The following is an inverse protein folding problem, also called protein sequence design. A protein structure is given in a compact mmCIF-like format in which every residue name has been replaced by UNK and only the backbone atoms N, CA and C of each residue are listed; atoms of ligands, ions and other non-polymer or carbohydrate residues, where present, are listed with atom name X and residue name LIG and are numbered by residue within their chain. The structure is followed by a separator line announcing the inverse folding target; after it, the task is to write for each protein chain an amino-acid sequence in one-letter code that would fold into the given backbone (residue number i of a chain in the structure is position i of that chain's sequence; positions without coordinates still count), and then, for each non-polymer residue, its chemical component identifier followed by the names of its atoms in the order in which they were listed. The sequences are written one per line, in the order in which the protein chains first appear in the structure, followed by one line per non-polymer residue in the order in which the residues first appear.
data_IF_784431380496
#
_entry.id   IF_784431380496
#
_cell.length_a   1.000
_cell.length_b   1.000
_cell.length_c   1.000
_cell.angle_alpha   90.00
_cell.angle_beta   90.00
_cell.angle_gamma   90.00
#
_symmetry.space_group_name_H-M   'P 1'
#
loop_
_entity.id
_entity.type
_entity.pdbx_description
1 polymer ?
#
# COMPACT_ATOMS: atom_id res chain seq x y z
N UNK A 1 36.79 -7.82 -26.17
CA UNK A 1 36.65 -9.13 -25.23
C UNK A 1 37.32 -9.81 -24.27
N UNK A 2 37.26 -9.39 -22.57
CA UNK A 2 36.32 -9.69 -22.24
C UNK A 2 35.84 -8.97 -20.85
N UNK A 3 34.72 -8.73 -20.49
CA UNK A 3 33.49 -9.20 -20.11
C UNK A 3 33.14 -8.66 -18.49
N UNK A 4 32.02 -8.55 -17.76
CA UNK A 4 31.58 -7.96 -16.80
C UNK A 4 31.53 -6.90 -16.25
N UNK A 5 30.59 -6.27 -15.92
CA UNK A 5 30.02 -5.50 -14.86
C UNK A 5 28.73 -5.25 -14.57
N UNK A 6 27.95 -6.44 -14.46
CA UNK A 6 26.53 -6.21 -14.60
C UNK A 6 25.83 -5.33 -13.04
N UNK A 7 25.26 -3.85 -13.70
CA UNK A 7 24.59 -3.23 -12.44
C UNK A 7 24.20 -4.20 -11.42
N UNK A 8 24.20 -4.04 -10.06
CA UNK A 8 23.51 -4.43 -9.06
C UNK A 8 22.16 -3.45 -9.18
N UNK A 9 21.08 -3.91 -9.18
CA UNK A 9 19.79 -3.06 -8.89
C UNK A 9 19.66 -3.24 -7.24
N UNK A 10 19.29 -2.10 -6.95
CA UNK A 10 18.82 -2.40 -5.25
C UNK A 10 17.32 -3.42 -5.25
N UNK A 11 17.74 -4.24 -4.94
CA UNK A 11 16.95 -5.45 -4.14
C UNK A 11 15.82 -4.16 -3.33
N UNK A 12 14.48 -3.90 -3.22
CA UNK A 12 13.96 -2.92 -2.02
C UNK A 12 14.10 -4.38 -1.11
N UNK A 13 14.86 -3.90 -0.04
CA UNK A 13 14.63 -4.25 1.21
C UNK A 13 13.16 -4.85 1.64
N UNK A 14 13.18 -6.31 1.77
CA UNK A 14 11.83 -6.60 2.67
C UNK A 14 11.23 -5.74 3.28
N UNK A 15 10.02 -5.74 3.29
CA UNK A 15 9.17 -4.64 4.52
C UNK A 15 9.65 -4.86 5.65
N UNK A 16 10.43 -3.74 6.53
CA UNK A 16 10.33 -3.15 7.57
C UNK A 16 9.86 -4.31 8.95
N UNK A 17 10.25 -5.73 9.59
CA UNK A 17 9.54 -5.76 10.79
C UNK A 17 9.30 -4.69 11.63
N UNK A 18 8.14 -4.61 11.94
CA UNK A 18 7.19 -3.50 12.81
C UNK A 18 8.70 -2.83 13.65
N UNK A 19 8.94 -1.85 14.25
CA UNK A 19 9.91 -1.71 15.35
C UNK A 19 9.28 -3.00 16.67
N UNK A 20 10.89 -3.71 17.35
CA UNK A 20 10.32 -4.28 18.53
C UNK A 20 9.63 -3.54 19.46
N UNK A 21 9.46 -2.16 19.59
CA UNK A 21 8.28 -1.40 20.22
C UNK A 21 6.67 -1.43 19.87
N UNK A 22 6.51 -1.50 18.74
CA UNK A 22 5.18 -1.63 18.35
C UNK A 22 4.51 -2.87 18.53
N UNK A 23 5.17 -3.68 18.54
CA UNK A 23 4.83 -5.71 19.28
C UNK A 23 4.38 -5.21 20.55
N UNK A 24 5.28 -4.29 21.67
CA UNK A 24 5.40 -4.34 22.89
C UNK A 24 3.97 -3.29 23.39
N UNK A 25 4.01 -2.37 22.86
CA UNK A 25 2.74 -1.25 22.25
C UNK A 25 1.29 -2.49 22.24
N UNK A 26 1.07 -3.26 20.96
CA UNK A 26 -0.11 -4.10 20.84
C UNK A 26 -0.02 -5.13 22.04
N UNK A 27 1.22 -5.50 21.90
CA UNK A 27 0.88 -6.68 23.76
C UNK A 27 0.32 -6.22 24.68
N UNK A 28 0.80 -4.99 25.14
CA UNK A 28 0.42 -4.21 26.48
C UNK A 28 -1.47 -3.56 26.06
N UNK A 29 -1.52 -3.41 25.26
CA UNK A 29 -2.71 -2.81 25.37
C UNK A 29 -4.13 -3.91 25.02
N UNK A 30 -3.54 -5.19 24.38
CA UNK A 30 -4.09 -6.43 24.32
C UNK A 30 -4.09 -6.92 25.58
N UNK A 31 -3.34 -6.88 26.75
CA UNK A 31 -3.64 -7.31 27.78
C UNK A 31 -3.92 -6.67 28.83
N UNK A 32 -4.00 -5.32 28.48
CA UNK A 32 -5.03 -4.21 29.36
C UNK A 32 -6.44 -4.54 29.19
N UNK A 33 -6.24 -4.48 27.75
CA UNK A 33 -7.80 -4.56 26.95
C UNK A 33 -8.48 -6.11 27.80
N UNK A 34 -7.80 -6.87 27.89
CA UNK A 34 -8.46 -8.23 27.96
C UNK A 34 -8.72 -8.36 29.58
N UNK A 35 -7.62 -7.57 30.48
CA UNK A 35 -8.18 -7.63 31.72
C UNK A 35 -8.77 -6.81 32.05
N UNK A 36 -8.79 -5.61 31.22
CA UNK A 36 -10.29 -5.01 31.84
C UNK A 36 -11.58 -5.78 31.45
N UNK A 37 -11.87 -6.71 30.19
CA UNK A 37 -12.99 -6.87 30.18
C UNK A 37 -13.29 -8.05 31.27
N UNK A 38 -12.34 -8.48 31.52
CA UNK A 38 -12.15 -9.61 32.80
C UNK A 38 -12.97 -9.08 33.94
N UNK A 39 -12.31 -7.99 34.53
CA UNK A 39 -13.03 -7.45 35.58
C UNK A 39 -14.09 -6.43 35.30
N UNK A 40 -14.35 -6.05 34.31
CA UNK A 40 -15.87 -5.39 34.02
C UNK A 40 -16.57 -7.36 34.03
N UNK A 41 -16.48 -8.15 33.39
CA UNK A 41 -17.38 -8.86 33.38
C UNK A 41 -17.82 -9.86 34.67
N UNK A 42 -16.37 -9.68 35.30
CA UNK A 42 -16.64 -10.64 36.84
C UNK A 42 -17.22 -9.33 38.10
N UNK A 43 -16.97 -8.36 38.07
CA UNK A 43 -18.06 -7.57 38.63
C UNK A 43 -19.26 -7.31 38.66
N UNK A 44 -19.70 -7.12 37.36
CA UNK A 44 -21.00 -7.57 36.71
C UNK A 44 -22.00 -8.74 36.98
N UNK A 45 -20.90 -9.84 36.79
CA UNK A 45 -21.26 -11.01 37.30
C UNK A 45 -21.83 -11.18 39.07
N UNK A 46 -20.55 -10.43 40.23
CA UNK A 46 -20.70 -10.24 41.44
C UNK A 46 -21.97 -9.74 41.72
N UNK A 47 -22.24 -8.01 40.97
CA UNK A 47 -23.18 -7.01 41.36
C UNK A 47 -24.73 -8.10 41.18
N UNK A 48 -25.04 -8.71 39.96
CA UNK A 48 -25.96 -9.50 39.87
C UNK A 48 -25.95 -10.73 40.62
N UNK A 49 -24.90 -11.51 41.17
CA UNK A 49 -25.31 -12.80 42.22
C UNK A 49 -25.80 -12.13 43.25
N UNK A 50 -25.37 -10.62 43.57
CA UNK A 50 -25.93 -9.65 44.89
C UNK A 50 -27.67 -9.12 44.94
N UNK A 51 -27.65 -8.90 43.84
CA UNK A 51 -28.62 -8.87 43.75
C UNK A 51 -30.06 -9.79 43.52
N UNK A 52 -31.03 -9.84 44.61
CA UNK A 52 -32.21 -10.59 44.77
C UNK A 52 -33.00 -10.42 43.74
N UNK A 53 -33.07 -9.65 42.91
CA UNK A 53 -34.42 -9.30 42.28
C UNK A 53 -34.38 -9.66 40.69
N UNK A 54 -33.47 -10.61 40.30
CA UNK A 54 -33.79 -11.07 39.12
C UNK A 54 -33.52 -13.07 39.21
N UNK A 55 -34.45 -13.50 38.83
CA UNK A 55 -34.30 -15.46 38.76
C UNK A 55 -33.14 -15.86 38.02
N UNK A 56 -32.54 -16.77 38.48
CA UNK A 56 -31.14 -16.89 38.23
C UNK A 56 -30.71 -17.43 36.70
N UNK A 57 -31.82 -17.74 35.93
CA UNK A 57 -31.91 -18.07 34.47
C UNK A 57 -31.72 -16.25 33.97
N UNK A 58 -32.51 -15.34 34.30
CA UNK A 58 -32.12 -13.62 33.69
C UNK A 58 -31.10 -13.26 34.06
N UNK A 59 -30.44 -13.99 34.37
CA UNK A 59 -28.65 -13.17 35.08
C UNK A 59 -27.98 -13.90 33.94
N UNK A 60 -28.08 -15.04 33.51
CA UNK A 60 -27.43 -16.19 32.84
C UNK A 60 -27.51 -15.36 31.43
N UNK A 61 -28.63 -15.28 30.83
CA UNK A 61 -28.65 -14.58 29.77
C UNK A 61 -28.57 -12.75 29.33
N UNK A 62 -28.38 -12.23 30.29
CA UNK A 62 -28.07 -11.16 30.35
C UNK A 62 -26.53 -11.27 30.48
N UNK A 63 -25.93 -11.57 31.49
CA UNK A 63 -24.03 -12.02 31.27
C UNK A 63 -23.65 -12.28 30.05
N UNK A 64 -24.43 -13.22 29.62
CA UNK A 64 -23.66 -14.35 28.50
C UNK A 64 -24.19 -13.23 26.83
N UNK A 65 -24.84 -11.68 26.90
CA UNK A 65 -25.70 -11.18 25.66
C UNK A 65 -24.90 -9.70 25.82
N UNK A 66 -24.66 -9.63 27.27
CA UNK A 66 -23.97 -8.43 27.09
C UNK A 66 -22.91 -7.75 27.07
N UNK A 67 -22.16 -8.81 27.64
CA UNK A 67 -20.89 -8.87 27.99
C UNK A 67 -20.48 -9.10 26.60
N UNK A 68 -20.64 -10.13 25.62
CA UNK A 68 -19.89 -10.38 24.53
C UNK A 68 -20.46 -9.47 23.49
N UNK A 69 -21.38 -7.99 23.35
CA UNK A 69 -21.81 -7.12 22.59
C UNK A 69 -20.89 -5.77 23.10
N UNK A 70 -21.33 -5.66 24.85
CA UNK A 70 -19.85 -4.70 25.03
C UNK A 70 -18.99 -4.57 24.76
N UNK A 71 -18.33 -6.21 24.53
CA UNK A 71 -16.86 -6.03 24.16
C UNK A 71 -16.59 -6.38 22.84
N UNK A 72 -17.27 -6.99 22.11
CA UNK A 72 -17.13 -7.59 20.80
C UNK A 72 -17.51 -6.31 19.41
N UNK A 73 -18.49 -5.55 19.90
CA UNK A 73 -18.44 -4.62 19.15
C UNK A 73 -18.02 -3.40 19.04
N UNK A 74 -17.25 -3.01 20.27
CA UNK A 74 -15.80 -1.87 19.90
C UNK A 74 -14.54 -2.46 19.23
N UNK A 75 -14.78 -3.68 18.97
CA UNK A 75 -13.47 -4.29 18.84
C UNK A 75 -13.50 -4.40 17.46
N UNK A 76 -14.28 -5.33 17.05
CA UNK A 76 -14.97 -5.10 15.31
C UNK A 76 -14.83 -3.89 15.27
N UNK A 77 -15.70 -3.50 15.51
CA UNK A 77 -15.22 -1.61 14.84
C UNK A 77 -13.76 -1.07 14.60
N UNK A 78 -13.40 -1.47 15.67
CA UNK A 78 -11.53 -1.13 15.66
C UNK A 78 -10.93 -1.83 14.61
N UNK A 79 -10.89 -3.34 14.34
CA UNK A 79 -10.19 -4.32 13.58
C UNK A 79 -10.82 -3.75 12.23
N UNK A 80 -12.51 -3.42 11.87
CA UNK A 80 -12.88 -3.01 10.27
C UNK A 80 -11.78 -1.35 10.17
N UNK A 81 -11.92 -0.70 10.79
CA UNK A 81 -11.08 0.39 10.88
C UNK A 81 -9.84 0.66 10.43
N UNK A 82 -9.22 -0.28 11.03
CA UNK A 82 -7.62 -0.63 10.86
C UNK A 82 -7.78 -1.49 9.32
N UNK A 83 -8.46 -2.18 8.68
CA UNK A 83 -8.53 -3.06 7.63
C UNK A 83 -8.16 -1.83 6.84
N UNK A 84 -9.90 -0.85 6.73
CA UNK A 84 -9.65 0.01 5.68
C UNK A 84 -8.46 0.92 5.72
N UNK A 85 -7.59 1.28 7.05
CA UNK A 85 -6.62 1.93 6.74
C UNK A 85 -5.89 1.49 5.92
N UNK A 86 -5.31 -0.25 6.17
CA UNK A 86 -4.64 -0.95 5.68
C UNK A 86 -4.55 -1.29 4.09
N UNK A 87 -6.25 -1.40 3.49
CA UNK A 87 -6.56 -1.16 2.31
C UNK A 87 -5.64 0.04 1.69
N UNK A 88 -6.21 1.29 2.25
CA UNK A 88 -5.97 2.49 1.86
C UNK A 88 -4.31 2.79 1.64
N UNK A 89 -3.67 2.58 2.47
CA UNK A 89 -2.19 2.33 2.23
C UNK A 89 -1.63 1.29 1.25
N UNK A 90 -2.09 0.24 0.98
CA UNK A 90 -1.77 -0.70 -0.16
C UNK A 90 -1.95 -0.28 -1.36
N UNK A 91 -2.86 0.65 -1.42
CA UNK A 91 -3.71 1.04 -2.91
C UNK A 91 -2.57 1.94 -3.07
N UNK A 92 -2.37 2.92 -2.13
CA UNK A 92 -1.31 4.30 -2.42
C UNK A 92 -0.25 4.20 -2.59
N UNK A 93 0.46 2.81 -1.68
CA UNK A 93 2.11 1.98 -2.23
C UNK A 93 1.78 1.83 -3.82
N UNK A 94 0.49 0.93 -4.26
CA UNK A 94 0.68 0.45 -5.84
C UNK A 94 0.40 1.20 -6.31
N UNK A 95 -0.15 2.92 -6.20
CA UNK A 95 -0.12 3.61 -7.30
C UNK A 95 1.12 4.25 -7.86
N UNK A 96 1.63 4.49 -6.13
CA UNK A 96 3.10 4.87 -5.98
C UNK A 96 4.36 4.23 -6.92
N UNK A 97 4.06 2.64 -6.52
CA UNK A 97 4.57 1.42 -7.36
C UNK A 97 4.73 1.52 -8.54
N UNK A 98 3.23 1.62 -9.26
CA UNK A 98 2.90 1.75 -10.63
C UNK A 98 3.11 2.85 -11.31
N UNK A 99 3.46 4.08 -11.07
CA UNK A 99 2.96 5.58 -11.77
C UNK A 99 4.31 6.03 -11.57
N UNK A 100 5.02 7.23 -12.23
CA UNK A 100 5.65 7.98 -11.40
C UNK A 100 5.28 8.80 -10.95
N UNK A 101 5.29 9.40 -9.77
CA UNK A 101 4.57 11.05 -9.23
C UNK A 101 4.90 11.98 -10.08
N UNK A 102 5.35 12.06 -10.83
CA UNK A 102 6.15 13.54 -11.51
C UNK A 102 5.32 13.72 -12.75
N UNK A 103 5.17 12.18 -13.50
CA UNK A 103 5.13 12.36 -15.17
C UNK A 103 3.69 11.99 -14.99
N UNK A 104 3.28 11.13 -14.28
CA UNK A 104 1.84 10.18 -14.54
C UNK A 104 2.46 8.75 -15.37
N UNK A 105 3.55 9.00 -16.30
CA UNK A 105 3.35 7.55 -16.45
C UNK A 105 4.29 6.54 -15.81
N UNK A 106 4.07 5.08 -16.56
CA UNK A 106 4.43 4.15 -15.74
C UNK A 106 6.24 4.21 -15.15
N UNK A 107 6.19 3.51 -14.12
CA UNK A 107 7.27 4.23 -13.10
C UNK A 107 8.38 2.71 -13.95
N UNK A 108 9.73 2.98 -13.88
CA UNK A 108 10.35 1.92 -14.81
C UNK A 108 10.42 0.80 -14.37
N UNK A 109 10.48 -0.25 -13.39
CA UNK A 109 10.33 -1.15 -13.16
C UNK A 109 8.81 -2.09 -13.58
N UNK A 110 7.89 -1.15 -13.35
CA UNK A 110 6.63 -1.86 -13.90
C UNK A 110 6.71 -1.65 -15.69
N UNK A 111 7.04 -0.59 -16.58
CA UNK A 111 7.60 -0.30 -17.64
C UNK A 111 8.32 -1.52 -17.98
N UNK A 112 9.14 -2.21 -17.30
CA UNK A 112 10.03 -2.95 -17.87
C UNK A 112 9.26 -4.21 -17.80
N UNK A 113 8.81 -4.42 -16.96
CA UNK A 113 8.04 -5.97 -16.42
C UNK A 113 6.82 -6.05 -17.65
N UNK A 114 6.64 -5.07 -17.81
CA UNK A 114 5.04 -5.09 -18.86
C UNK A 114 5.28 -5.24 -20.31
N UNK A 115 6.84 -4.83 -20.67
CA UNK A 115 7.32 -4.79 -21.58
C UNK A 115 7.94 -6.50 -22.14
N UNK A 116 8.36 -6.63 -21.22
CA UNK A 116 9.17 -8.30 -21.02
C UNK A 116 7.40 -9.24 -21.45
N UNK A 117 6.51 -9.10 -20.30
CA UNK A 117 5.49 -10.09 -20.86
C UNK A 117 4.98 -9.58 -22.28
N UNK A 118 5.08 -8.53 -22.79
CA UNK A 118 4.42 -8.24 -24.46
C UNK A 118 5.44 -8.98 -25.16
N UNK A 119 6.39 -8.56 -25.14
CA UNK A 119 7.47 -9.50 -26.01
C UNK A 119 7.77 -10.81 -25.52
N UNK A 120 7.23 -11.67 -24.12
CA UNK A 120 7.10 -12.65 -24.48
C UNK A 120 6.12 -13.56 -24.99
N UNK A 121 5.03 -13.28 -25.33
CA UNK A 121 3.44 -13.38 -26.63
C UNK A 121 4.05 -13.88 -27.41
N UNK A 122 3.37 -15.11 -27.69
CA UNK A 122 3.37 -15.18 -29.13
C UNK A 122 2.64 -14.49 -29.88
N UNK A 123 2.99 -14.28 -31.21
CA UNK A 123 2.42 -13.41 -32.29
C UNK A 123 1.42 -14.69 -33.08
N UNK A 124 -0.11 -14.40 -32.72
CA UNK A 124 -1.17 -15.37 -33.07
C UNK A 124 -1.20 -15.00 -34.82
N UNK A 125 -1.11 -14.06 -35.49
CA UNK A 125 -1.26 -13.18 -36.82
C UNK A 125 0.54 -12.78 -37.36
N UNK A 126 1.05 -13.23 -36.98
CA UNK A 126 2.44 -13.23 -38.23
C UNK A 126 3.93 -12.78 -37.28
N UNK A 127 4.57 -11.70 -38.02
CA UNK A 127 6.02 -11.32 -37.55
C UNK A 127 5.54 -10.47 -36.44
N UNK A 128 6.12 -10.42 -35.36
CA UNK A 128 6.06 -9.21 -34.35
C UNK A 128 6.45 -7.94 -34.82
N UNK A 129 5.24 -7.26 -35.04
CA UNK A 129 5.45 -5.20 -35.51
C UNK A 129 4.99 -4.92 -33.87
N UNK A 130 6.43 -4.36 -33.85
CA UNK A 130 6.28 -3.48 -32.91
C UNK A 130 7.72 -2.27 -32.37
N UNK A 131 7.53 -1.04 -32.26
CA UNK A 131 9.32 0.02 -32.15
C UNK A 131 8.84 -0.23 -30.75
N UNK A 132 10.35 0.14 -30.30
CA UNK A 132 10.71 0.43 -28.93
C UNK A 132 11.62 1.73 -29.33
N UNK A 133 10.81 2.97 -28.38
CA UNK A 133 11.53 4.15 -28.53
C UNK A 133 11.81 4.58 -27.13
N UNK A 134 13.30 4.75 -27.41
CA UNK A 134 14.17 5.36 -25.84
C UNK A 134 14.04 6.88 -26.08
N UNK A 135 13.56 8.00 -25.31
CA UNK A 135 13.98 9.56 -25.47
C UNK A 135 14.41 9.63 -24.31
N UNK A 136 15.54 10.75 -24.44
CA UNK A 136 16.49 11.41 -23.58
C UNK A 136 16.22 12.62 -23.94
N UNK A 137 15.84 13.49 -22.86
CA UNK A 137 15.36 14.78 -22.72
C UNK A 137 17.04 15.82 -23.02
N UNK A 138 17.58 16.26 -24.10
CA UNK A 138 18.53 17.07 -24.04
C UNK A 138 18.37 18.79 -22.80
N UNK A 139 19.76 18.76 -22.50
CA UNK A 139 19.93 20.42 -21.99
C UNK A 139 19.15 20.28 -20.52
N UNK A 140 18.66 19.35 -19.97
CA UNK A 140 17.39 19.74 -18.43
C UNK A 140 18.40 20.01 -17.15
N UNK A 141 20.02 19.49 -17.78
CA UNK A 141 20.79 20.02 -16.62
C UNK A 141 20.71 21.69 -16.76
N UNK A 142 20.96 22.36 -17.51
CA UNK A 142 20.98 23.85 -17.89
C UNK A 142 20.03 24.71 -17.40
N UNK A 143 18.77 23.95 -17.94
CA UNK A 143 17.43 24.30 -17.48
C UNK A 143 17.42 24.25 -15.68
N UNK A 144 17.60 23.24 -15.12
CA UNK A 144 17.62 23.41 -13.58
C UNK A 144 18.59 24.26 -12.86
N UNK A 145 19.85 24.63 -14.07
CA UNK A 145 21.15 25.80 -13.46
C UNK A 145 20.08 26.86 -13.26
N UNK A 146 19.55 27.07 -14.47
CA UNK A 146 19.18 28.94 -14.90
C UNK A 146 18.20 28.87 -14.56
N UNK A 147 16.87 28.14 -13.81
CA UNK A 147 15.63 28.07 -13.69
C UNK A 147 14.79 27.79 -12.24
N UNK A 148 16.04 26.35 -11.92
CA UNK A 148 15.73 25.57 -10.71
C UNK A 148 15.01 24.46 -11.18
N UNK A 149 15.06 23.69 -9.65
CA UNK A 149 15.11 22.44 -10.15
C UNK A 149 13.05 21.82 -10.31
N UNK A 150 12.44 23.13 -9.89
CA UNK A 150 10.91 23.35 -10.28
C UNK A 150 10.51 23.43 -11.35
N UNK A 151 11.35 24.10 -12.12
CA UNK A 151 11.30 24.31 -13.81
C UNK A 151 11.47 23.30 -14.65
N UNK A 152 12.85 22.30 -13.98
CA UNK A 152 12.96 21.00 -14.60
C UNK A 152 11.79 20.20 -14.46
N UNK A 153 11.01 19.95 -13.51
CA UNK A 153 9.91 19.24 -12.95
C UNK A 153 9.01 19.34 -14.47
N UNK A 154 8.83 20.59 -14.34
CA UNK A 154 7.46 21.26 -15.22
C UNK A 154 7.84 21.20 -16.65
N UNK A 155 9.11 21.03 -16.96
CA UNK A 155 9.78 20.35 -18.25
C UNK A 155 9.22 18.82 -18.76
N UNK A 156 9.82 18.02 -17.56
CA UNK A 156 9.37 16.78 -17.68
C UNK A 156 7.82 16.32 -18.16
N UNK A 157 6.96 17.26 -17.15
CA UNK A 157 5.65 16.89 -16.69
C UNK A 157 5.24 17.07 -18.59
N UNK A 158 5.45 18.42 -19.05
CA UNK A 158 5.36 18.54 -20.04
C UNK A 158 5.94 17.69 -21.60
N UNK A 159 6.73 17.21 -21.38
CA UNK A 159 7.83 16.30 -22.36
C UNK A 159 7.10 14.83 -22.21
N UNK A 160 6.55 14.12 -20.70
CA UNK A 160 5.77 13.21 -20.76
C UNK A 160 4.16 12.83 -21.55
N UNK A 161 3.29 14.37 -20.96
CA UNK A 161 1.99 14.79 -21.55
C UNK A 161 2.19 14.58 -23.19
N UNK A 162 2.83 15.24 -23.43
CA UNK A 162 2.94 15.29 -25.72
C UNK A 162 3.28 14.09 -25.66
N UNK A 163 4.21 13.20 -25.21
CA UNK A 163 4.56 11.86 -25.39
C UNK A 163 3.19 11.36 -25.31
N UNK A 164 2.72 10.91 -24.05
CA UNK A 164 1.04 10.04 -23.86
C UNK A 164 0.17 10.75 -24.71
N UNK A 165 -0.04 11.62 -25.25
CA UNK A 165 -0.71 12.21 -25.85
C UNK A 165 -0.75 12.08 -27.20
N UNK A 166 0.86 11.44 -27.65
CA UNK A 166 1.00 11.31 -29.13
C UNK A 166 0.84 9.55 -29.36
N UNK A 167 0.64 8.88 -28.43
CA UNK A 167 0.51 7.45 -28.81
C UNK A 167 -0.76 6.68 -28.24
N UNK A 168 -1.12 5.63 -28.79
CA UNK A 168 -2.58 5.20 -28.89
C UNK A 168 -2.41 4.49 -26.80
N UNK A 169 -3.51 4.40 -26.58
CA UNK A 169 -4.22 3.96 -25.17
C UNK A 169 -3.96 2.45 -25.00
N UNK A 170 -3.30 1.70 -25.96
CA UNK A 170 -2.93 0.56 -26.17
C UNK A 170 -1.16 0.46 -26.20
N UNK A 171 -0.80 1.45 -26.12
CA UNK A 171 0.93 1.66 -26.41
C UNK A 171 1.71 1.85 -24.92
N UNK A 172 2.48 1.12 -24.25
CA UNK A 172 3.12 1.55 -23.00
C UNK A 172 4.19 2.58 -23.07
N UNK A 173 3.94 3.40 -22.39
CA UNK A 173 4.80 4.71 -21.81
C UNK A 173 5.23 4.76 -20.65
N UNK A 174 6.52 4.86 -20.51
CA UNK A 174 7.14 4.66 -19.15
C UNK A 174 8.64 5.43 -18.57
N UNK A 175 8.40 6.04 -17.81
CA UNK A 175 10.00 6.99 -17.28
C UNK A 175 10.92 5.78 -16.51
N UNK A 176 12.11 5.73 -17.34
CA UNK A 176 12.94 4.94 -17.02
C UNK A 176 13.96 5.54 -16.80
N UNK A 177 14.43 5.72 -15.54
CA UNK A 177 15.96 6.81 -14.73
C UNK A 177 15.13 7.83 -13.92
N UNK A 178 16.05 7.55 -13.14
CA UNK A 178 15.82 8.91 -11.91
C UNK A 178 16.09 10.38 -12.42
#
# INVERSE_FOLDING_TARGET
MPAHRTGDWPVTKPTATPPAQAWKDVAWLTVLGTAACLILSLGLNYLLLFSEALTPFARSVITATLVPVAIGLPLFLLLGSKQAEIRRYRQELNRSATYDRLTGCLNGPVFTSMVDRRAAKPSEDGPRSGAFLVIHPEHLKSLNLRFGLEWGDEALRLIASTIQSSVRKEDLVGRIGT
#
